data_IF_448099003925
#
_entry.id   IF_448099003925
#
_cell.length_a   1.000
_cell.length_b   1.000
_cell.length_c   1.000
_cell.angle_alpha   90.00
_cell.angle_beta   90.00
_cell.angle_gamma   90.00
#
_symmetry.space_group_name_H-M   'P 1'
#
loop_
_entity.id
_entity.type
_entity.pdbx_description
1 polymer ?
#
# COMPACT_ATOMS: atom_id res chain seq x y z
N UNK A 1 10.63 25.59 11.49
CA UNK A 1 10.58 24.17 12.52
C UNK A 1 9.32 24.22 12.57
N UNK A 2 8.71 24.99 13.56
CA UNK A 2 6.98 25.06 13.83
C UNK A 2 6.15 24.48 13.09
N UNK A 3 6.29 25.27 12.04
CA UNK A 3 5.29 24.92 10.68
C UNK A 3 5.15 23.71 10.09
N UNK A 4 6.31 23.09 9.84
CA UNK A 4 6.99 21.65 9.57
C UNK A 4 6.18 20.66 10.44
N UNK A 5 6.73 20.84 11.92
CA UNK A 5 5.67 20.20 12.86
C UNK A 5 4.26 19.96 12.50
N UNK A 6 3.63 21.13 12.33
CA UNK A 6 2.05 21.54 12.74
C UNK A 6 1.59 20.68 11.32
N UNK A 7 2.50 20.78 10.15
CA UNK A 7 1.61 20.08 9.07
C UNK A 7 2.16 18.93 8.69
N UNK A 8 3.20 17.71 9.81
CA UNK A 8 2.93 16.73 9.86
C UNK A 8 1.93 16.41 11.04
N UNK A 9 2.05 16.55 11.93
CA UNK A 9 0.61 16.34 12.78
C UNK A 9 -0.41 16.73 12.09
N UNK A 10 -0.91 17.70 11.24
CA UNK A 10 -2.17 16.98 10.12
C UNK A 10 -2.33 16.18 9.42
N UNK A 11 -1.35 15.57 8.55
CA UNK A 11 -1.24 15.05 7.93
C UNK A 11 -1.54 13.39 8.89
N UNK A 12 -1.08 13.19 10.12
CA UNK A 12 -1.28 11.89 11.04
C UNK A 12 -2.41 12.31 11.37
N UNK A 13 -3.39 12.83 11.68
CA UNK A 13 -5.00 12.97 12.29
C UNK A 13 -5.62 12.99 10.62
N UNK A 14 -5.49 13.08 9.87
CA UNK A 14 -6.12 12.94 8.42
C UNK A 14 -6.31 11.58 7.99
N UNK A 15 -7.22 11.12 8.38
CA UNK A 15 -7.74 9.62 8.17
C UNK A 15 -8.20 9.26 6.18
N UNK A 16 -7.91 10.49 5.70
CA UNK A 16 -7.85 10.16 4.22
C UNK A 16 -6.45 10.25 3.27
N UNK A 17 -5.62 11.12 4.44
CA UNK A 17 -4.14 11.45 3.68
C UNK A 17 -3.07 10.38 3.84
N UNK A 18 -3.41 9.80 5.58
CA UNK A 18 -2.93 8.57 6.09
C UNK A 18 -3.17 7.40 5.13
N UNK A 19 -4.00 6.94 4.80
CA UNK A 19 -4.29 5.53 3.75
C UNK A 19 -3.57 5.69 2.35
N UNK A 20 -3.14 7.08 1.97
CA UNK A 20 -2.68 7.25 0.58
C UNK A 20 -1.25 6.79 0.55
N UNK A 21 -0.70 7.54 1.70
CA UNK A 21 0.71 7.31 2.06
C UNK A 21 1.55 5.99 2.13
N UNK A 22 0.38 5.15 3.10
CA UNK A 22 0.55 3.49 3.05
C UNK A 22 0.13 2.99 1.83
N UNK A 23 -0.36 3.41 1.08
CA UNK A 23 -0.89 2.79 -0.68
C UNK A 23 0.72 3.41 -1.38
N UNK A 24 1.29 5.17 -1.44
CA UNK A 24 2.43 4.88 -2.00
C UNK A 24 3.65 4.02 -1.61
N UNK A 25 3.67 3.47 -0.01
CA UNK A 25 4.62 2.82 0.16
C UNK A 25 4.59 1.20 -0.27
N UNK A 26 3.30 0.70 -0.71
CA UNK A 26 2.83 -0.75 -1.16
C UNK A 26 3.09 -0.68 -2.96
N UNK A 27 2.74 0.30 -3.45
CA UNK A 27 3.44 0.77 -4.70
C UNK A 27 5.04 0.87 -5.23
N UNK A 28 5.38 1.40 -4.06
CA UNK A 28 7.10 1.39 -4.35
C UNK A 28 7.41 0.03 -4.10
N UNK A 29 7.29 -0.13 -2.81
CA UNK A 29 7.58 -1.72 -2.36
C UNK A 29 7.31 -3.04 -3.33
N UNK A 30 6.31 -2.66 -4.30
CA UNK A 30 6.31 -3.75 -5.47
C UNK A 30 7.03 -3.00 -6.44
N UNK A 31 6.54 -1.81 -6.84
CA UNK A 31 7.63 -1.43 -7.63
C UNK A 31 9.23 -1.70 -7.70
N UNK A 32 9.91 -1.74 -6.56
CA UNK A 32 10.85 -2.18 -6.57
C UNK A 32 11.19 -3.53 -6.62
N UNK A 33 10.32 -4.01 -6.02
CA UNK A 33 10.56 -5.73 -5.85
C UNK A 33 10.78 -6.03 -7.48
N UNK A 34 10.06 -5.80 -8.41
CA UNK A 34 9.88 -5.77 -9.82
C UNK A 34 10.69 -5.10 -10.80
N UNK A 35 11.46 -4.12 -10.57
CA UNK A 35 12.41 -3.37 -10.84
C UNK A 35 13.46 -4.06 -10.05
N UNK A 36 14.18 -5.08 -8.96
CA UNK A 36 15.17 -5.16 -8.68
C UNK A 36 15.08 -6.83 -8.96
N UNK A 37 14.06 -7.49 -9.28
CA UNK A 37 13.92 -8.61 -9.97
C UNK A 37 13.95 -8.73 -11.47
N UNK A 38 15.21 -9.10 -11.41
CA UNK A 38 15.63 -9.59 -13.10
C UNK A 38 15.02 -10.50 -14.65
N UNK A 39 13.97 -11.16 -13.19
CA UNK A 39 13.18 -12.35 -14.07
C UNK A 39 11.36 -12.60 -13.15
N UNK A 40 10.96 -12.92 -14.07
CA UNK A 40 9.68 -13.44 -13.21
C UNK A 40 10.00 -15.10 -12.14
N UNK A 41 11.14 -15.92 -13.09
CA UNK A 41 11.24 -16.83 -12.00
C UNK A 41 12.03 -16.40 -10.30
N UNK A 42 12.47 -15.11 -10.55
CA UNK A 42 13.20 -14.42 -9.09
C UNK A 42 11.87 -14.11 -8.44
N UNK A 43 10.88 -13.43 -8.95
CA UNK A 43 9.52 -13.22 -8.13
C UNK A 43 8.81 -14.84 -7.52
N UNK A 44 8.87 -16.15 -8.33
CA UNK A 44 8.02 -17.17 -8.12
C UNK A 44 9.04 -17.86 -7.12
N UNK A 45 10.16 -17.55 -7.29
CA UNK A 45 11.01 -18.56 -6.38
C UNK A 45 11.28 -17.64 -5.07
N UNK A 46 11.56 -16.09 -4.55
CA UNK A 46 11.92 -15.58 -3.79
C UNK A 46 10.36 -15.31 -2.45
N UNK A 47 9.55 -15.29 -3.65
CA UNK A 47 8.10 -14.37 -3.22
C UNK A 47 7.90 -15.23 -2.42
N UNK A 48 6.84 -14.75 -1.15
CA UNK A 48 5.98 -15.85 -0.14
C UNK A 48 4.16 -15.42 -0.34
N UNK A 49 3.92 -14.57 -1.29
CA UNK A 49 2.59 -14.08 -1.36
C UNK A 49 1.97 -15.03 -2.34
N UNK A 50 1.25 -15.98 -1.78
CA UNK A 50 0.34 -16.76 -3.56
C UNK A 50 -0.72 -16.05 -4.01
N UNK A 51 -0.87 -14.95 -3.69
CA UNK A 51 -1.73 -14.07 -4.79
C UNK A 51 -0.92 -13.59 -5.54
N UNK A 52 -0.21 -13.09 -5.46
CA UNK A 52 0.90 -12.05 -5.92
C UNK A 52 1.89 -13.23 -7.05
N UNK A 53 2.34 -14.37 -6.70
CA UNK A 53 2.44 -15.50 -7.38
C UNK A 53 1.51 -15.80 -8.61
N UNK A 54 0.25 -15.67 -7.84
CA UNK A 54 -0.70 -16.32 -8.85
C UNK A 54 -0.99 -15.39 -10.21
N UNK A 55 -0.64 -13.93 -9.29
CA UNK A 55 -0.90 -12.58 -10.44
C UNK A 55 0.18 -12.60 -11.64
N UNK A 56 1.64 -12.82 -11.01
CA UNK A 56 2.55 -12.80 -11.79
C UNK A 56 2.76 -14.53 -13.11
N UNK A 57 1.90 -15.59 -12.45
CA UNK A 57 1.91 -16.70 -13.51
C UNK A 57 0.96 -16.46 -14.56
N UNK A 58 0.46 -15.50 -14.51
CA UNK A 58 -1.27 -15.37 -15.18
C UNK A 58 -0.66 -13.99 -15.70
N UNK A 59 0.23 -13.60 -15.85
CA UNK A 59 0.17 -12.26 -16.53
C UNK A 59 -0.47 -11.12 -15.89
N UNK A 60 -1.46 -10.99 -15.09
CA UNK A 60 -1.95 -9.94 -14.06
C UNK A 60 -1.72 -8.97 -12.97
N UNK A 61 -0.38 -9.15 -13.32
CA UNK A 61 0.22 -8.30 -11.64
C UNK A 61 -0.57 -6.80 -11.76
N UNK A 62 -0.50 -6.16 -12.79
CA UNK A 62 -1.06 -4.82 -13.21
C UNK A 62 -2.14 -4.90 -12.08
N UNK A 63 -3.61 -5.78 -12.37
CA UNK A 63 -4.98 -5.30 -11.95
C UNK A 63 -5.39 -5.90 -10.47
N UNK A 64 -3.48 -7.01 -10.45
CA UNK A 64 -3.42 -7.44 -8.55
C UNK A 64 -3.21 -5.79 -8.01
N UNK A 65 -1.56 -5.74 -8.13
CA UNK A 65 -1.55 -4.43 -7.53
C UNK A 65 -2.63 -3.05 -7.47
N UNK A 66 -3.87 -2.89 -8.48
CA UNK A 66 -4.65 -2.00 -8.28
C UNK A 66 -5.76 -2.51 -7.08
N UNK A 67 -5.86 -3.40 -7.29
CA UNK A 67 -6.80 -4.26 -6.23
C UNK A 67 -6.33 -4.21 -4.81
N UNK A 68 -5.19 -4.18 -4.76
CA UNK A 68 -4.20 -4.79 -3.34
C UNK A 68 -4.12 -2.95 -3.23
N UNK A 69 -4.13 -2.04 -3.72
CA UNK A 69 -4.43 -0.94 -3.41
C UNK A 69 -5.28 -0.24 -2.91
N UNK A 70 -6.29 -0.24 -3.95
CA UNK A 70 -8.05 -0.03 -3.12
C UNK A 70 -8.26 -0.89 -1.99
N UNK A 71 -8.27 -1.97 -1.97
CA UNK A 71 -8.26 -3.08 -0.46
C UNK A 71 -7.53 -2.13 0.59
N UNK A 72 -6.12 -1.70 0.55
CA UNK A 72 -5.72 -1.18 1.49
C UNK A 72 -5.83 -0.20 1.48
N UNK A 73 -6.27 1.01 1.00
CA UNK A 73 -6.99 1.99 0.89
C UNK A 73 -8.55 2.14 1.86
N UNK A 74 -9.00 1.20 1.49
CA UNK A 74 -10.74 1.27 1.78
C UNK A 74 -10.55 0.59 3.05
N UNK A 75 -9.74 -0.53 3.28
CA UNK A 75 -9.61 -0.79 5.04
C UNK A 75 -9.17 -0.13 5.78
N UNK A 76 -8.04 1.03 5.46
CA UNK A 76 -7.23 1.90 5.84
C UNK A 76 -8.24 3.40 5.90
N UNK A 77 -9.21 3.77 5.30
CA UNK A 77 -10.18 4.29 5.42
C UNK A 77 -10.89 4.39 6.34
N UNK A 78 -11.56 3.10 6.12
CA UNK A 78 -12.73 2.90 7.17
C UNK A 78 -12.39 2.75 8.51
N UNK A 79 -10.95 1.88 8.61
CA UNK A 79 -10.53 1.41 10.39
C UNK A 79 -10.36 3.24 10.86
N UNK A 80 -9.94 4.04 10.05
CA UNK A 80 -9.56 5.09 10.92
C UNK A 80 -10.52 6.31 10.89
N UNK A 81 -11.53 5.90 9.81
CA UNK A 81 -12.68 6.42 9.62
C UNK A 81 -13.32 6.59 10.99
N UNK A 82 -13.61 5.25 11.37
CA UNK A 82 -14.20 4.61 12.68
C UNK A 82 -13.92 5.09 13.83
N UNK A 83 -12.11 5.18 14.25
CA UNK A 83 -11.35 5.23 15.09
C UNK A 83 -11.19 6.98 15.55
N UNK A 84 -11.56 7.97 14.59
CA UNK A 84 -12.03 9.36 14.28
C UNK A 84 -13.44 9.63 14.86
N UNK A 85 -14.22 8.88 14.59
CA UNK A 85 -15.75 8.82 14.95
C UNK A 85 -16.04 8.51 16.75
N UNK A 86 -15.66 7.41 16.97
CA UNK A 86 -14.98 6.64 18.39
C UNK A 86 -14.26 7.94 19.17
N UNK A 87 -14.67 8.75 19.31
CA UNK A 87 -14.31 9.75 21.05
C UNK A 87 -13.88 8.81 21.79
N UNK A 88 -12.50 8.63 21.86
CA UNK A 88 -11.47 8.18 22.90
C UNK A 88 -10.64 8.94 23.48
#
# INVERSE_FOLDING_TARGET
MQQISQNLQSIYHSYRILPLLLCAGVIIDYSLTFYFADSVEMVMRYEFSPTLKYAVSHNIVIPYLLSTVIFYYTAAYTVLKFLADSEI
#
